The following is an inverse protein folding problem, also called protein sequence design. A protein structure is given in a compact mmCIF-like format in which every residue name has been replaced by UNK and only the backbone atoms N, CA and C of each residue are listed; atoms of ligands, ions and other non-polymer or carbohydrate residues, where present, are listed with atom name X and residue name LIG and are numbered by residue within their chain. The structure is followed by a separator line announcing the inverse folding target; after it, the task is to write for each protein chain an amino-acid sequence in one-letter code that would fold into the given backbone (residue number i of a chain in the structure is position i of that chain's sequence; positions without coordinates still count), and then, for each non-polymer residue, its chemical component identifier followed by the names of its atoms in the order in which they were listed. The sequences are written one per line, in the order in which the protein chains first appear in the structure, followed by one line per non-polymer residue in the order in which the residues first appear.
data_IF_075307023297
#
_entry.id   IF_075307023297
#
_cell.length_a   1.000
_cell.length_b   1.000
_cell.length_c   1.000
_cell.angle_alpha   90.00
_cell.angle_beta   90.00
_cell.angle_gamma   90.00
#
_symmetry.space_group_name_H-M   'P 1'
#
loop_
_entity.id
_entity.type
_entity.pdbx_description
1 polymer ?
#
# COMPACT_ATOMS: atom_id res chain seq x y z
N UNK A 1 5.28 -49.46 36.21
CA UNK A 1 4.18 -48.54 35.12
C UNK A 1 4.30 -47.34 35.48
N UNK A 2 5.68 -46.54 34.79
CA UNK A 2 5.81 -45.18 34.88
C UNK A 2 4.68 -44.69 33.90
N UNK A 3 3.99 -43.42 34.32
CA UNK A 3 2.77 -42.65 33.54
C UNK A 3 3.50 -42.46 32.26
N UNK A 4 3.73 -42.14 31.74
CA UNK A 4 4.08 -40.68 30.83
C UNK A 4 3.50 -39.57 30.83
N UNK A 5 4.63 -38.63 31.45
CA UNK A 5 3.92 -37.18 31.01
C UNK A 5 3.69 -36.64 30.23
N UNK A 6 2.52 -35.64 29.70
CA UNK A 6 2.37 -35.15 29.06
C UNK A 6 2.93 -33.67 28.79
N UNK A 7 4.09 -33.92 27.60
CA UNK A 7 4.30 -33.14 26.83
C UNK A 7 3.67 -31.42 26.29
N UNK A 8 3.96 -30.84 27.65
CA UNK A 8 3.31 -29.20 27.35
C UNK A 8 4.16 -28.55 26.52
N UNK A 9 3.41 -28.86 24.82
CA UNK A 9 3.72 -27.92 24.17
C UNK A 9 3.67 -26.31 24.45
N UNK A 10 4.12 -25.66 24.92
CA UNK A 10 4.66 -24.67 25.31
C UNK A 10 5.16 -23.62 24.40
N UNK A 11 4.30 -23.57 23.36
CA UNK A 11 4.70 -22.21 22.01
C UNK A 11 4.45 -21.29 23.06
N UNK A 12 5.81 -20.34 23.74
CA UNK A 12 6.12 -19.00 24.04
C UNK A 12 6.02 -17.92 22.80
N UNK A 13 4.90 -17.26 23.17
CA UNK A 13 4.17 -16.04 22.01
C UNK A 13 5.86 -15.34 21.74
N UNK A 14 5.99 -15.89 20.83
CA UNK A 14 7.05 -15.17 20.09
C UNK A 14 6.87 -13.39 20.15
N UNK A 15 7.57 -12.76 20.75
CA UNK A 15 7.53 -11.34 20.94
C UNK A 15 7.68 -10.99 19.43
N UNK A 16 6.73 -10.92 18.56
CA UNK A 16 6.71 -10.37 17.08
C UNK A 16 7.77 -8.66 17.12
N UNK A 17 8.72 -8.69 16.16
CA UNK A 17 9.12 -7.65 16.34
C UNK A 17 8.49 -6.34 15.66
N UNK A 18 9.03 -5.13 16.31
CA UNK A 18 7.63 -4.07 16.00
C UNK A 18 7.76 -3.23 14.72
N UNK A 19 6.45 -3.54 13.86
CA UNK A 19 6.88 -3.58 12.67
C UNK A 19 7.70 -2.23 11.80
N UNK A 20 8.21 -2.25 10.66
CA UNK A 20 8.76 -1.45 10.25
C UNK A 20 8.18 -0.18 9.83
N UNK A 21 8.45 0.84 9.89
CA UNK A 21 7.30 2.24 9.48
C UNK A 21 6.54 2.16 7.83
N UNK A 22 7.86 1.58 7.27
CA UNK A 22 6.87 0.96 5.91
C UNK A 22 6.26 -0.18 5.95
N UNK A 23 6.11 -1.11 6.60
CA UNK A 23 5.28 -2.21 6.89
C UNK A 23 3.87 -1.54 7.27
N UNK A 24 3.99 -0.81 8.16
CA UNK A 24 2.92 0.44 8.36
C UNK A 24 2.15 0.99 7.62
N UNK A 25 3.06 1.40 6.76
CA UNK A 25 1.93 2.16 5.85
C UNK A 25 1.24 1.29 4.55
N UNK A 26 2.63 -0.36 4.57
CA UNK A 26 1.69 -0.63 4.01
C UNK A 26 0.31 -1.29 4.56
N UNK A 27 0.28 -1.50 5.67
CA UNK A 27 -1.19 -1.73 6.87
C UNK A 27 -2.13 -1.21 5.99
N UNK A 28 -2.04 0.42 6.38
CA UNK A 28 -2.83 1.45 5.64
C UNK A 28 -3.84 0.85 4.21
N UNK A 29 -3.04 -0.03 3.42
CA UNK A 29 -3.29 0.36 2.14
C UNK A 29 -3.40 -0.97 1.50
N UNK A 30 -3.58 -2.27 2.36
CA UNK A 30 -3.24 -3.75 1.73
C UNK A 30 -2.20 -4.09 1.43
N UNK A 31 -1.77 -4.81 2.08
CA UNK A 31 -0.17 -5.79 1.19
C UNK A 31 -0.40 -6.53 0.48
N UNK A 32 0.64 -6.18 -0.63
CA UNK A 32 0.48 -6.39 -2.25
C UNK A 32 0.72 -7.88 -1.96
N UNK A 33 0.99 -9.14 -1.00
CA UNK A 33 1.59 -10.20 -1.21
C UNK A 33 1.15 -11.52 -0.17
N UNK A 34 -0.25 -11.46 0.07
CA UNK A 34 -0.93 -12.38 0.47
C UNK A 34 -2.56 -12.11 0.11
N UNK A 35 -3.05 -13.41 0.05
CA UNK A 35 -4.63 -13.57 -0.11
C UNK A 35 -5.70 -12.75 0.31
N UNK A 36 -5.34 -11.48 1.04
CA UNK A 36 -5.82 -10.63 1.81
C UNK A 36 -5.69 -9.18 1.12
N UNK A 37 -4.97 -8.99 0.18
CA UNK A 37 -4.89 -7.74 -0.76
C UNK A 37 -6.15 -7.86 -1.19
N UNK A 38 -7.11 -7.76 -1.35
CA UNK A 38 -8.15 -7.31 -2.16
C UNK A 38 -8.56 -6.30 -2.79
N UNK A 39 -7.92 -5.36 -2.60
CA UNK A 39 -8.48 -3.72 -3.51
C UNK A 39 -7.89 -4.59 -5.25
N UNK A 40 -7.08 -4.89 -5.66
CA UNK A 40 -6.86 -5.25 -7.12
C UNK A 40 -7.00 -6.80 -7.54
N UNK A 41 -7.55 -7.69 -6.90
CA UNK A 41 -8.10 -9.11 -7.57
C UNK A 41 -9.27 -8.71 -7.86
N UNK A 42 -9.82 -9.31 -8.90
CA UNK A 42 -11.10 -9.25 -9.24
C UNK A 42 -12.01 -10.61 -8.51
N UNK A 43 -12.30 -10.75 -7.56
CA UNK A 43 -13.12 -11.58 -7.38
C UNK A 43 -13.62 -12.38 -8.36
N UNK A 44 -13.90 -14.07 -8.34
CA UNK A 44 -14.57 -14.27 -9.92
C UNK A 44 -15.76 -14.09 -10.42
N UNK A 45 -16.70 -13.03 -9.77
CA UNK A 45 -17.72 -12.51 -10.51
C UNK A 45 -17.53 -11.39 -9.49
N UNK A 46 -17.90 -10.00 -10.38
CA UNK A 46 -19.17 -9.11 -9.73
C UNK A 46 -18.72 -7.45 -10.28
N UNK A 47 -17.23 -7.06 -10.61
CA UNK A 47 -16.86 -6.19 -10.27
C UNK A 47 -16.09 -5.50 -11.15
N UNK A 48 -16.71 -5.36 -12.77
CA UNK A 48 -15.61 -4.58 -13.95
C UNK A 48 -15.82 -3.23 -13.88
N UNK A 49 -14.08 -2.64 -13.68
CA UNK A 49 -14.10 -1.50 -13.50
C UNK A 49 -13.81 -1.10 -14.97
N UNK A 50 -15.06 -0.02 -14.99
CA UNK A 50 -14.79 0.99 -16.49
C UNK A 50 -13.60 1.15 -16.93
N UNK A 51 -13.22 0.77 -17.27
CA UNK A 51 -11.94 1.61 -18.40
C UNK A 51 -12.39 2.23 -19.61
N UNK A 52 -11.96 3.53 -19.38
CA UNK A 52 -12.97 4.36 -20.59
C UNK A 52 -12.00 3.95 -21.93
N UNK A 53 -12.86 4.05 -22.65
CA UNK A 53 -12.00 4.02 -24.24
C UNK A 53 -11.21 4.96 -24.86
N UNK A 54 -9.74 4.58 -25.41
CA UNK A 54 -8.61 5.55 -25.48
C UNK A 54 -8.38 5.94 -26.24
N UNK A 55 -9.51 6.22 -27.30
CA UNK A 55 -10.05 7.43 -28.45
C UNK A 55 -10.03 9.09 -27.74
N UNK A 56 -9.91 9.04 -26.45
CA UNK A 56 -9.91 10.70 -26.00
C UNK A 56 -9.36 10.62 -24.60
N UNK A 57 -7.69 10.49 -24.64
CA UNK A 57 -6.71 10.26 -23.13
C UNK A 57 -6.98 11.54 -22.74
N UNK A 58 -7.05 12.00 -21.52
CA UNK A 58 -7.11 13.58 -21.10
C UNK A 58 -6.01 13.84 -19.93
N UNK A 59 -4.95 13.80 -20.43
CA UNK A 59 -3.73 13.92 -19.40
C UNK A 59 -3.44 15.54 -18.89
N UNK A 60 -3.65 15.24 -17.57
CA UNK A 60 -3.60 15.94 -16.56
C UNK A 60 -2.38 16.34 -15.44
N UNK A 61 -1.71 17.25 -15.64
CA UNK A 61 -1.06 17.51 -14.25
C UNK A 61 -1.50 17.85 -13.10
N UNK A 62 -1.77 17.23 -12.37
CA UNK A 62 -1.46 17.44 -10.80
C UNK A 62 -0.42 17.63 -9.65
N UNK A 63 -0.40 18.78 -9.13
CA UNK A 63 0.11 18.96 -8.08
C UNK A 63 -0.22 18.93 -6.55
N UNK A 64 0.20 18.99 -5.49
CA UNK A 64 -0.15 18.84 -4.44
C UNK A 64 1.11 19.43 -3.10
N UNK A 65 0.76 20.41 -2.38
CA UNK A 65 1.73 20.43 -1.64
C UNK A 65 1.30 20.24 -0.12
N UNK A 66 2.39 20.03 1.11
CA UNK A 66 2.11 19.69 2.09
C UNK A 66 0.88 20.50 2.95
N UNK A 67 0.30 20.50 4.08
CA UNK A 67 -0.25 21.31 4.96
C UNK A 67 0.56 22.91 5.27
N UNK A 68 0.56 23.61 5.42
CA UNK A 68 1.78 24.30 5.84
C UNK A 68 2.68 24.71 5.05
N UNK A 69 3.07 24.47 4.17
CA UNK A 69 4.32 24.45 3.32
C UNK A 69 5.89 23.52 4.03
N UNK A 70 5.56 22.86 4.95
CA UNK A 70 5.94 21.89 5.52
C UNK A 70 6.90 20.75 4.78
N UNK A 71 8.29 20.71 5.06
CA UNK A 71 9.20 19.64 4.17
C UNK A 71 8.90 18.49 5.34
N UNK A 72 8.34 17.69 4.85
CA UNK A 72 7.31 16.75 5.88
C UNK A 72 7.86 14.99 4.99
N UNK A 73 8.68 14.99 3.89
CA UNK A 73 8.97 14.34 2.74
C UNK A 73 10.60 13.76 3.16
N UNK A 74 10.86 12.80 3.74
CA UNK A 74 11.76 12.34 3.85
C UNK A 74 12.12 11.07 2.72
N UNK A 75 13.02 10.57 3.24
CA UNK A 75 13.85 9.25 2.10
C UNK A 75 12.41 8.08 2.48
N UNK A 76 11.72 7.65 3.08
CA UNK A 76 11.26 6.40 3.70
C UNK A 76 9.75 7.19 3.58
N UNK A 77 9.31 8.32 3.59
CA UNK A 77 8.29 8.93 3.62
C UNK A 77 7.73 8.92 1.77
N UNK A 78 8.89 9.29 1.29
CA UNK A 78 8.69 9.23 -0.28
C UNK A 78 8.28 8.12 -0.56
N UNK A 79 9.10 7.02 -0.17
CA UNK A 79 8.61 5.57 -0.65
C UNK A 79 7.30 4.89 0.03
N UNK A 80 7.24 5.70 1.37
CA UNK A 80 5.95 4.86 1.45
C UNK A 80 4.65 5.86 0.84
N UNK A 81 4.75 6.93 0.26
CA UNK A 81 3.46 7.93 -0.32
C UNK A 81 3.85 7.32 -2.19
N UNK A 82 5.11 6.57 -2.65
CA UNK A 82 4.69 5.74 -3.81
C UNK A 82 4.55 4.64 -4.28
N UNK A 83 4.29 3.65 -2.89
CA UNK A 83 4.10 2.64 -3.06
C UNK A 83 1.99 3.21 -2.83
N UNK A 84 2.10 4.14 -2.02
CA UNK A 84 0.58 4.48 -2.07
C UNK A 84 -0.30 5.34 -3.37
N UNK A 85 0.88 5.90 -3.95
CA UNK A 85 0.49 6.28 -5.18
C UNK A 85 0.03 5.25 -6.25
N UNK A 86 1.40 4.55 -6.15
CA UNK A 86 0.84 3.17 -7.40
C UNK A 86 -0.13 2.50 -7.11
N UNK A 87 -0.58 2.22 -6.02
CA UNK A 87 -1.36 1.57 -5.59
C UNK A 87 -3.48 2.05 -5.45
N UNK A 88 -3.17 3.56 -5.38
CA UNK A 88 -4.39 4.39 -5.48
C UNK A 88 -4.95 4.27 -7.18
N UNK A 89 -3.12 4.69 -8.02
CA UNK A 89 -3.70 4.71 -9.52
C UNK A 89 -4.33 3.55 -9.83
N UNK A 90 -3.95 2.34 -9.59
CA UNK A 90 -4.52 0.88 -9.78
C UNK A 90 -6.02 0.74 -9.41
N UNK A 91 -6.23 0.85 -8.24
CA UNK A 91 -7.37 1.29 -7.53
C UNK A 91 -8.70 2.36 -8.50
N UNK A 92 -7.64 3.40 -8.47
CA UNK A 92 -8.59 4.62 -9.44
C UNK A 92 -8.99 4.25 -10.92
N UNK A 93 -7.79 3.47 -11.36
CA UNK A 93 -8.02 3.07 -12.95
C UNK A 93 -7.26 4.07 -13.40
N UNK A 94 -6.42 4.83 -13.02
CA UNK A 94 -5.46 5.97 -13.81
C UNK A 94 -4.40 5.69 -13.62
N UNK A 95 -3.99 6.02 -15.32
CA UNK A 95 -2.55 5.58 -15.24
C UNK A 95 -1.47 6.91 -15.07
N UNK A 96 -0.35 6.98 -14.27
CA UNK A 96 0.45 7.71 -14.21
C UNK A 96 1.52 7.43 -15.17
N UNK A 97 1.65 8.65 -16.03
CA UNK A 97 2.75 8.51 -16.75
C UNK A 97 3.96 9.39 -16.28
N UNK A 98 3.85 10.18 -15.76
CA UNK A 98 5.41 10.76 -14.94
C UNK A 98 5.30 11.44 -13.45
N UNK A 99 6.21 11.04 -12.48
CA UNK A 99 5.52 11.95 -11.14
C UNK A 99 7.14 12.71 -10.45
N UNK A 100 7.11 13.23 -9.99
CA UNK A 100 8.07 14.23 -9.15
C UNK A 100 7.89 14.12 -7.75
N UNK A 101 8.71 13.75 -6.77
CA UNK A 101 8.53 13.68 -5.36
C UNK A 101 9.68 14.71 -4.66
N UNK A 102 9.37 16.11 -3.92
CA UNK A 102 10.01 16.77 -3.85
C UNK A 102 9.65 16.72 -2.11
N UNK A 103 10.56 17.56 -1.27
CA UNK A 103 10.59 17.44 0.32
C UNK A 103 9.37 17.67 0.31
N UNK A 104 8.15 18.94 -0.09
CA UNK A 104 6.95 19.67 0.77
C UNK A 104 6.09 19.56 -0.70
N UNK A 105 6.45 19.26 -1.78
CA UNK A 105 5.03 18.65 -2.63
C UNK A 105 5.60 17.64 -3.70
N UNK A 106 4.02 17.26 -4.49
CA UNK A 106 4.49 16.44 -5.72
C UNK A 106 3.96 16.80 -6.86
N UNK A 107 4.81 16.07 -8.03
CA UNK A 107 3.54 16.20 -9.46
C UNK A 107 3.35 15.03 -9.69
#
# INVERSE_FOLDING_TARGET
MKSPEPLQNQQKPVASKPLTPLQLADCKTGFSGGAAGMICAPPSGGHVRIVGDDRHSYCYHVMSRTAGGDYLFGDQEKEAFLRIMWRMARFSGIKILTYCLMDNHFH
#
